data_IF_158358544716
#
_entry.id   IF_158358544716
#
_cell.length_a   1.000
_cell.length_b   1.000
_cell.length_c   1.000
_cell.angle_alpha   90.00
_cell.angle_beta   90.00
_cell.angle_gamma   90.00
#
_symmetry.space_group_name_H-M   'P 1'
#
loop_
_entity.id
_entity.type
_entity.pdbx_description
1 polymer ?
#
# COMPACT_ATOMS: atom_id res chain seq x y z
N UNK A 1 7.76 10.02 16.45
CA UNK A 1 6.47 9.69 15.79
C UNK A 1 5.57 9.53 16.90
N UNK A 2 5.12 8.51 18.12
CA UNK A 2 4.30 8.52 18.99
C UNK A 2 4.41 9.30 20.24
N UNK A 3 6.14 9.82 20.20
CA UNK A 3 6.00 11.59 20.92
C UNK A 3 5.43 12.45 20.60
N UNK A 4 5.86 12.57 19.47
CA UNK A 4 4.81 14.02 18.58
C UNK A 4 3.36 14.11 18.78
N UNK A 5 2.78 12.27 18.56
CA UNK A 5 1.41 12.24 18.79
C UNK A 5 0.89 12.86 20.14
N UNK A 6 1.63 12.00 21.07
CA UNK A 6 1.33 12.51 22.50
C UNK A 6 1.59 13.83 22.90
N UNK A 7 2.58 14.54 22.34
CA UNK A 7 3.02 15.86 22.44
C UNK A 7 1.63 16.81 21.83
N UNK A 8 1.34 16.63 20.58
CA UNK A 8 0.00 17.32 20.00
C UNK A 8 -1.22 17.15 20.45
N UNK A 9 -1.15 16.09 20.87
CA UNK A 9 -2.84 15.59 22.11
C UNK A 9 -2.92 16.16 22.97
N UNK A 10 -1.99 16.43 23.84
CA UNK A 10 -2.09 16.56 25.36
C UNK A 10 -1.84 18.94 24.96
N UNK A 11 -1.21 19.07 23.67
CA UNK A 11 -1.35 20.24 23.16
C UNK A 11 -2.92 20.72 22.95
N UNK A 12 -3.64 20.02 22.54
CA UNK A 12 -5.49 20.08 21.76
C UNK A 12 -6.07 20.04 23.18
N UNK A 13 -5.86 19.18 23.87
CA UNK A 13 -6.38 18.91 25.24
C UNK A 13 -6.45 20.44 26.22
N UNK A 14 -5.24 20.29 26.27
CA UNK A 14 -4.56 21.49 27.55
C UNK A 14 -4.97 22.83 26.86
N UNK A 15 -5.01 23.53 25.50
CA UNK A 15 -5.12 24.53 24.80
C UNK A 15 -6.72 24.90 24.25
N UNK A 16 -7.22 23.63 23.74
CA UNK A 16 -8.58 23.96 23.86
C UNK A 16 -9.74 23.59 24.56
N UNK A 17 -9.44 23.20 25.97
CA UNK A 17 -10.40 22.64 27.16
C UNK A 17 -10.60 24.08 27.57
N UNK A 18 -10.16 25.40 28.31
CA UNK A 18 -10.38 26.00 28.53
C UNK A 18 -11.23 27.74 27.31
N UNK A 19 -10.81 27.07 26.48
CA UNK A 19 -12.02 27.70 25.20
C UNK A 19 -13.44 27.31 24.82
N UNK A 20 -13.96 26.09 25.35
CA UNK A 20 -15.08 25.52 25.10
C UNK A 20 -15.81 26.02 26.36
N UNK A 21 -15.98 26.55 27.33
CA UNK A 21 -16.74 27.20 28.11
C UNK A 21 -17.29 28.28 28.18
N UNK A 22 -16.48 29.41 27.55
CA UNK A 22 -16.87 31.12 27.12
C UNK A 22 -17.85 30.76 25.43
N UNK A 23 -17.08 29.77 24.90
CA UNK A 23 -17.81 29.24 23.57
C UNK A 23 -18.91 28.77 23.82
N UNK A 24 -19.29 27.99 24.56
CA UNK A 24 -20.69 27.82 25.18
C UNK A 24 -21.82 28.92 25.22
N UNK A 25 -21.37 29.54 26.16
CA UNK A 25 -22.15 30.81 26.66
C UNK A 25 -21.99 31.67 25.56
N UNK A 26 -21.34 32.08 24.87
CA UNK A 26 -21.53 32.68 23.45
C UNK A 26 -22.78 32.58 22.37
N UNK A 27 -22.56 30.78 22.48
CA UNK A 27 -23.00 30.12 21.11
C UNK A 27 -24.52 30.52 21.90
N UNK A 28 -24.98 29.74 23.46
CA UNK A 28 -26.38 30.05 24.20
C UNK A 28 -26.86 31.29 23.95
N UNK A 29 -25.87 32.38 24.29
CA UNK A 29 -26.82 33.67 24.08
C UNK A 29 -27.03 34.10 22.53
N UNK A 30 -26.34 33.44 21.73
CA UNK A 30 -26.87 34.28 20.27
C UNK A 30 -27.25 33.32 19.99
N UNK A 31 -28.15 31.78 20.24
CA UNK A 31 -29.34 31.43 20.08
C UNK A 31 -30.43 31.61 20.78
N UNK A 32 -30.09 32.27 21.92
CA UNK A 32 -31.60 33.09 22.79
C UNK A 32 -31.90 34.23 21.98
N UNK A 33 -30.76 35.37 21.11
CA UNK A 33 -31.35 36.05 20.66
C UNK A 33 -31.80 35.91 19.25
N UNK A 34 -31.46 34.71 18.80
CA UNK A 34 -31.80 34.33 17.51
C UNK A 34 -33.53 34.02 17.09
N UNK A 35 -33.78 33.41 18.61
CA UNK A 35 -34.92 32.76 19.12
C UNK A 35 -35.87 33.58 19.07
N UNK A 36 -35.71 34.96 19.99
CA UNK A 36 -36.65 36.31 20.08
C UNK A 36 -36.74 36.63 18.42
N UNK A 37 -35.74 37.26 17.74
CA UNK A 37 -36.04 37.26 16.40
C UNK A 37 -37.11 36.89 15.42
N UNK A 38 -36.57 35.36 15.13
CA UNK A 38 -37.16 34.07 14.18
C UNK A 38 -39.17 34.40 15.01
N UNK A 39 -39.31 34.41 15.97
CA UNK A 39 -40.26 34.17 16.30
C UNK A 39 -41.27 35.74 17.16
N UNK A 40 -41.91 36.62 16.02
CA UNK A 40 -42.38 37.70 16.75
C UNK A 40 -43.87 36.89 17.77
N UNK A 41 -43.94 38.03 18.49
CA UNK A 41 -44.92 37.10 19.63
C UNK A 41 -46.22 37.42 19.32
N UNK A 42 -47.43 36.54 18.91
CA UNK A 42 -48.86 36.81 18.47
C UNK A 42 -48.89 38.16 19.49
N UNK A 43 -49.55 39.58 18.90
CA UNK A 43 -50.12 40.19 19.57
C UNK A 43 -50.91 40.16 20.52
N UNK A 44 -50.55 40.92 21.88
CA UNK A 44 -50.57 40.76 23.02
C UNK A 44 -52.40 41.03 22.85
N UNK A 45 -53.47 40.42 23.58
CA UNK A 45 -54.70 40.36 24.31
C UNK A 45 -54.65 39.93 25.75
N UNK A 46 -54.99 40.92 26.59
CA UNK A 46 -54.98 41.09 27.79
C UNK A 46 -55.04 39.68 28.86
N UNK A 47 -54.01 40.14 29.46
CA UNK A 47 -54.56 39.62 31.31
C UNK A 47 -54.57 38.37 31.50
N UNK A 48 -53.19 37.95 32.14
CA UNK A 48 -52.88 37.35 33.79
C UNK A 48 -51.26 37.12 33.93
N UNK A 49 -51.50 37.38 35.33
CA UNK A 49 -50.48 36.87 36.71
C UNK A 49 -49.69 35.23 35.86
N UNK A 50 -48.50 35.30 35.42
CA UNK A 50 -48.25 34.45 35.05
C UNK A 50 -46.29 34.44 34.70
N UNK A 51 -45.53 34.02 35.14
CA UNK A 51 -44.28 34.28 34.82
C UNK A 51 -43.21 34.63 34.05
N UNK A 52 -42.57 35.71 33.18
CA UNK A 52 -42.26 35.98 32.15
C UNK A 52 -40.60 34.92 31.59
N UNK A 53 -41.28 33.50 31.87
CA UNK A 53 -39.98 32.41 31.55
C UNK A 53 -40.63 31.37 30.92
N UNK A 54 -41.21 31.47 29.95
CA UNK A 54 -41.96 30.61 28.75
C UNK A 54 -40.60 30.71 28.00
N UNK A 55 -39.13 31.33 27.97
CA UNK A 55 -38.45 31.22 27.05
C UNK A 55 -38.19 29.87 26.23
N UNK A 56 -38.54 29.86 25.48
CA UNK A 56 -38.11 28.52 25.12
C UNK A 56 -36.32 28.29 24.80
N UNK A 57 -36.00 27.97 25.83
CA UNK A 57 -34.21 27.67 26.29
C UNK A 57 -34.16 26.17 25.67
N UNK A 58 -34.00 26.30 24.52
CA UNK A 58 -32.82 25.19 23.69
C UNK A 58 -31.37 25.01 24.46
N UNK A 59 -31.66 24.02 25.96
CA UNK A 59 -29.99 23.83 26.19
C UNK A 59 -29.48 23.85 25.18
N UNK A 60 -28.15 24.02 24.71
CA UNK A 60 -27.17 23.66 24.20
C UNK A 60 -26.83 21.86 24.86
N UNK A 61 -26.44 21.05 24.26
CA UNK A 61 -25.86 20.24 24.92
C UNK A 61 -24.16 20.69 25.49
N UNK A 62 -24.13 20.33 26.42
CA UNK A 62 -22.32 20.54 26.91
C UNK A 62 -21.27 19.70 26.11
N UNK A 63 -20.76 20.87 25.20
CA UNK A 63 -19.51 20.66 24.20
C UNK A 63 -18.29 20.15 24.82
N UNK A 64 -17.97 20.17 26.14
CA UNK A 64 -16.55 19.07 26.84
C UNK A 64 -16.88 17.90 26.61
N UNK A 65 -17.91 17.42 26.85
CA UNK A 65 -18.00 15.75 26.59
C UNK A 65 -17.99 15.39 24.83
N UNK A 66 -18.98 16.19 24.10
CA UNK A 66 -18.47 15.39 22.98
C UNK A 66 -17.17 15.34 22.41
N UNK A 67 -16.46 16.59 22.50
CA UNK A 67 -15.04 17.18 22.06
C UNK A 67 -14.32 15.86 23.19
N UNK A 68 -14.37 15.42 24.33
CA UNK A 68 -13.20 14.90 24.43
C UNK A 68 -13.30 12.86 24.26
N UNK A 69 -14.34 12.92 23.83
CA UNK A 69 -15.04 11.60 23.32
C UNK A 69 -14.20 11.78 21.80
N UNK A 70 -14.34 12.53 21.36
CA UNK A 70 -13.82 13.05 19.67
C UNK A 70 -12.57 12.92 19.52
N UNK A 71 -11.30 13.51 20.79
CA UNK A 71 -9.79 13.18 21.02
C UNK A 71 -9.93 12.04 21.05
N UNK A 72 -10.12 11.17 21.78
CA UNK A 72 -10.14 9.64 22.13
C UNK A 72 -9.98 8.29 20.81
N UNK A 73 -11.55 9.05 20.26
CA UNK A 73 -11.32 8.36 18.89
C UNK A 73 -10.30 8.70 18.03
N UNK A 74 -10.10 10.19 17.88
CA UNK A 74 -9.19 10.44 16.89
C UNK A 74 -7.64 9.56 17.09
N UNK A 75 -7.23 9.41 18.72
CA UNK A 75 -6.19 9.27 18.88
C UNK A 75 -6.06 7.41 19.14
N UNK A 76 -7.35 6.29 19.07
CA UNK A 76 -7.80 4.90 18.53
C UNK A 76 -7.26 5.45 17.14
N UNK A 77 -7.59 5.80 16.43
CA UNK A 77 -8.28 5.73 14.90
C UNK A 77 -6.64 6.07 14.48
N UNK A 78 -5.73 6.82 14.58
CA UNK A 78 -4.37 7.51 14.27
C UNK A 78 -3.19 6.71 14.75
N UNK A 79 -3.51 5.72 15.77
CA UNK A 79 -2.45 5.08 16.69
C UNK A 79 -2.73 3.57 15.60
N UNK A 80 -3.75 2.73 15.40
CA UNK A 80 -4.29 2.44 14.44
C UNK A 80 -3.52 2.13 13.25
N UNK A 81 -3.99 3.16 12.50
CA UNK A 81 -3.52 3.26 11.50
C UNK A 81 -1.61 3.51 10.98
N UNK A 82 -1.09 3.93 12.01
CA UNK A 82 0.40 3.63 12.44
C UNK A 82 1.16 2.72 12.64
N UNK A 83 0.19 1.87 13.34
CA UNK A 83 0.36 0.10 13.34
C UNK A 83 0.23 -0.41 12.25
N UNK A 84 -0.89 -0.39 11.60
CA UNK A 84 -1.02 -1.01 10.03
C UNK A 84 -0.61 -0.58 8.65
N UNK A 85 0.14 1.42 9.08
CA UNK A 85 0.95 1.59 7.88
C UNK A 85 2.47 0.58 8.25
N UNK A 86 3.02 0.49 9.55
CA UNK A 86 4.30 -0.04 9.56
C UNK A 86 4.33 -1.54 9.37
N UNK A 87 3.02 -2.42 9.35
CA UNK A 87 3.07 -3.35 9.29
C UNK A 87 3.13 -3.93 7.58
N UNK A 88 2.55 -2.71 6.56
CA UNK A 88 2.07 -3.01 5.33
C UNK A 88 3.66 -2.40 5.07
N UNK A 89 4.12 -1.57 5.44
CA UNK A 89 5.59 -1.34 5.13
C UNK A 89 6.60 -2.19 5.11
N UNK A 90 6.13 -3.19 6.63
CA UNK A 90 7.18 -4.52 6.20
C UNK A 90 6.76 -5.52 5.26
N UNK A 91 5.76 -5.59 4.90
CA UNK A 91 5.04 -6.43 3.81
C UNK A 91 5.42 -5.91 2.46
N UNK A 92 5.32 -4.92 2.29
CA UNK A 92 5.32 -4.10 1.20
C UNK A 92 7.31 -4.30 0.58
N UNK A 93 8.12 -4.31 1.43
CA UNK A 93 9.16 -4.11 1.61
C UNK A 93 9.54 -5.38 1.19
N UNK A 94 9.21 -6.79 1.98
CA UNK A 94 9.55 -8.00 1.74
C UNK A 94 9.09 -8.98 0.29
N UNK A 95 7.94 -8.03 -0.42
CA UNK A 95 6.78 -8.48 -1.38
C UNK A 95 7.82 -7.83 -2.71
N UNK A 96 8.36 -6.42 -2.67
CA UNK A 96 9.81 -5.76 -3.34
C UNK A 96 10.97 -6.57 -3.54
N UNK A 97 11.62 -7.10 -2.57
CA UNK A 97 12.68 -7.94 -2.17
C UNK A 97 12.26 -9.22 -2.96
N UNK A 98 11.11 -10.10 -3.18
CA UNK A 98 10.34 -10.90 -4.44
C UNK A 98 10.71 -10.55 -5.82
N UNK A 99 10.55 -9.11 -5.72
CA UNK A 99 9.86 -9.01 -7.37
C UNK A 99 8.85 -8.81 -7.90
N UNK A 100 7.56 -8.80 -6.15
CA UNK A 100 6.45 -9.04 -6.82
C UNK A 100 5.72 -7.36 -7.25
N UNK A 101 5.00 -7.18 -7.90
CA UNK A 101 4.60 -6.07 -8.47
C UNK A 101 2.74 -5.59 -8.17
N UNK A 102 2.55 -6.29 -7.23
CA UNK A 102 0.86 -6.78 -7.13
C UNK A 102 0.78 -4.92 -6.21
N UNK A 103 1.03 -4.86 -5.32
CA UNK A 103 1.02 -3.27 -4.74
C UNK A 103 1.75 -2.40 -4.96
N UNK A 104 2.85 -2.17 -5.20
CA UNK A 104 3.51 -1.35 -5.85
C UNK A 104 4.02 -1.44 -6.88
N UNK A 105 4.14 -0.35 -7.64
CA UNK A 105 4.42 0.17 -9.33
C UNK A 105 5.79 -0.09 -9.21
N UNK A 106 5.93 -1.42 -10.60
CA UNK A 106 6.99 -2.13 -10.88
C UNK A 106 7.94 -0.48 -11.17
N UNK A 107 9.41 -0.83 -10.79
CA UNK A 107 10.52 0.58 -11.07
C UNK A 107 10.75 0.67 -12.50
N UNK A 108 10.37 1.57 -13.38
CA UNK A 108 10.86 1.99 -14.85
C UNK A 108 12.24 2.92 -14.76
N UNK A 109 12.78 2.84 -15.71
CA UNK A 109 14.55 4.19 -15.87
C UNK A 109 14.25 4.99 -15.76
N UNK A 110 13.19 5.73 -16.32
CA UNK A 110 12.83 6.83 -16.85
C UNK A 110 12.54 7.62 -15.26
N UNK A 111 12.27 7.23 -14.38
CA UNK A 111 12.08 7.74 -12.69
C UNK A 111 12.88 7.40 -11.90
N UNK A 112 14.08 7.10 -12.07
CA UNK A 112 15.62 6.75 -11.08
C UNK A 112 15.57 8.48 -10.30
N UNK A 113 15.32 9.75 -10.71
CA UNK A 113 15.32 10.69 -9.93
C UNK A 113 14.48 11.22 -9.16
N UNK A 114 12.86 10.91 -9.69
CA UNK A 114 11.68 10.51 -9.01
C UNK A 114 12.21 9.88 -7.94
N UNK A 115 12.47 8.86 -7.99
CA UNK A 115 12.63 7.44 -6.47
C UNK A 115 13.60 8.17 -5.37
N UNK A 116 14.92 8.55 -6.19
CA UNK A 116 15.70 9.54 -5.15
C UNK A 116 14.77 10.58 -4.60
N UNK A 117 14.59 11.26 -5.41
CA UNK A 117 13.78 12.57 -5.15
C UNK A 117 12.86 12.50 -3.63
N UNK A 118 11.95 11.34 -4.13
CA UNK A 118 10.83 10.83 -3.18
C UNK A 118 11.55 9.93 -1.88
N UNK A 119 12.37 9.31 -1.90
CA UNK A 119 13.03 9.18 -0.76
C UNK A 119 13.89 10.19 0.57
N UNK A 120 14.38 11.52 -0.36
CA UNK A 120 14.75 11.99 0.47
C UNK A 120 13.92 13.50 0.90
N UNK A 121 12.16 13.23 0.17
CA UNK A 121 11.15 14.09 0.91
C UNK A 121 10.12 13.03 1.92
N UNK A 122 10.49 11.83 1.66
CA UNK A 122 9.20 10.71 2.23
C UNK A 122 9.66 11.24 4.10
N UNK A 123 10.39 11.05 5.05
CA UNK A 123 10.25 11.60 6.03
C UNK A 123 9.46 12.85 6.20
N UNK A 124 9.92 13.97 5.65
CA UNK A 124 9.06 15.43 5.98
C UNK A 124 7.51 14.92 5.34
N UNK A 125 7.29 14.59 4.13
CA UNK A 125 5.53 14.57 3.81
C UNK A 125 4.99 13.47 5.22
N UNK A 126 5.59 12.11 5.44
CA UNK A 126 5.20 11.68 6.42
C UNK A 126 4.84 12.16 7.75
N UNK A 127 5.46 13.48 8.10
CA UNK A 127 5.57 13.97 9.78
C UNK A 127 3.77 15.19 8.96
N UNK A 128 4.29 16.10 7.69
CA UNK A 128 3.37 16.68 7.51
C UNK A 128 2.09 15.83 7.04
N UNK A 129 1.76 15.34 6.36
CA UNK A 129 0.16 14.27 6.40
C UNK A 129 0.02 13.74 7.77
N UNK A 130 0.48 13.29 8.76
CA UNK A 130 0.24 12.86 9.71
C UNK A 130 -0.24 14.26 11.21
N UNK A 131 0.21 15.31 10.66
CA UNK A 131 0.08 16.50 11.33
C UNK A 131 -1.64 16.65 10.75
N UNK A 132 -1.85 17.08 9.46
CA UNK A 132 -2.64 17.16 8.22
C UNK A 132 -4.43 16.68 8.74
N UNK A 133 -3.78 15.17 8.65
CA UNK A 133 -4.61 14.26 9.10
C UNK A 133 -4.96 13.84 10.46
N UNK A 134 -4.04 14.80 11.46
CA UNK A 134 -4.55 14.54 12.63
C UNK A 134 -5.69 15.48 12.82
N UNK A 135 -5.65 16.86 12.16
CA UNK A 135 -6.40 18.22 12.11
C UNK A 135 -7.74 17.60 11.53
N UNK A 136 -7.50 17.08 10.29
CA UNK A 136 -8.95 16.91 9.56
C UNK A 136 -9.75 15.47 10.08
N UNK A 137 -9.06 14.74 11.03
CA UNK A 137 -9.94 13.47 11.40
C UNK A 137 -10.46 14.12 13.10
N UNK A 138 -9.73 15.05 13.46
CA UNK A 138 -10.17 15.60 14.84
C UNK A 138 -11.33 16.27 14.33
N UNK A 139 -11.20 17.27 12.98
CA UNK A 139 -12.37 18.14 13.13
C UNK A 139 -14.04 17.29 12.66
N UNK A 140 -13.45 15.89 11.81
CA UNK A 140 -14.30 15.09 11.47
C UNK A 140 -15.16 14.50 12.73
N UNK A 141 -14.11 14.28 13.92
CA UNK A 141 -14.52 13.48 14.89
C UNK A 141 -15.68 14.25 15.62
N UNK A 142 -15.08 15.83 15.94
CA UNK A 142 -15.61 16.61 16.60
C UNK A 142 -17.13 16.76 15.75
N UNK A 143 -17.43 17.02 14.59
CA UNK A 143 -18.70 17.44 14.35
C UNK A 143 -19.59 16.04 14.12
N UNK A 144 -18.99 14.82 14.48
CA UNK A 144 -19.73 13.61 14.42
C UNK A 144 -20.24 13.64 15.72
N UNK A 145 -19.39 13.85 16.57
CA UNK A 145 -19.71 13.47 18.21
C UNK A 145 -20.72 14.66 18.49
N UNK A 146 -20.68 16.48 18.05
CA UNK A 146 -21.57 16.85 18.69
C UNK A 146 -22.79 16.74 17.09
N UNK A 147 -22.73 16.03 16.18
CA UNK A 147 -23.85 15.94 15.70
C UNK A 147 -24.55 14.87 16.46
N UNK A 148 -24.01 13.69 16.88
CA UNK A 148 -24.82 12.91 17.68
C UNK A 148 -25.38 13.03 19.11
N UNK A 149 -24.67 14.13 19.65
CA UNK A 149 -24.72 14.36 21.33
C UNK A 149 -26.19 15.49 20.68
N UNK A 150 -26.24 16.32 19.97
CA UNK A 150 -27.21 17.38 19.70
C UNK A 150 -28.37 16.42 19.06
N UNK A 151 -28.21 15.39 18.61
CA UNK A 151 -29.38 14.23 18.09
C UNK A 151 -29.71 13.88 19.46
N UNK A 152 -29.33 13.64 20.35
CA UNK A 152 -29.98 12.54 21.66
C UNK A 152 -30.31 13.84 22.59
N UNK A 153 -30.29 14.85 22.23
CA UNK A 153 -30.63 15.75 23.06
C UNK A 153 -31.62 16.99 22.50
N UNK A 154 -32.01 16.97 21.28
CA UNK A 154 -33.06 17.06 20.68
C UNK A 154 -33.76 16.04 20.13
N UNK A 155 -33.31 15.07 19.86
CA UNK A 155 -33.70 14.11 19.52
C UNK A 155 -35.21 13.82 20.02
N UNK A 156 -36.39 14.28 19.91
CA UNK A 156 -38.01 14.05 19.49
C UNK A 156 -37.87 12.57 18.75
N UNK A 157 -38.01 11.52 19.44
CA UNK A 157 -37.98 9.83 19.37
C UNK A 157 -38.93 9.93 18.38
N UNK A 158 -40.09 10.15 18.33
CA UNK A 158 -40.99 10.47 17.46
C UNK A 158 -41.21 11.01 15.57
N UNK A 159 -40.03 12.17 16.08
CA UNK A 159 -39.49 12.29 14.61
C UNK A 159 -38.70 11.30 13.71
N UNK A 160 -37.73 10.72 14.87
CA UNK A 160 -36.35 9.59 14.21
C UNK A 160 -37.79 8.58 13.60
N UNK A 161 -38.52 8.27 14.41
CA UNK A 161 -38.94 7.04 13.98
C UNK A 161 -39.76 7.17 12.90
N UNK A 162 -40.78 8.37 12.61
CA UNK A 162 -41.29 8.69 11.51
C UNK A 162 -40.68 8.74 10.48
N UNK A 163 -38.93 9.31 10.11
CA UNK A 163 -38.20 9.13 9.47
C UNK A 163 -37.92 7.77 9.19
N UNK A 164 -37.14 7.11 9.83
CA UNK A 164 -36.84 5.42 10.08
C UNK A 164 -37.90 5.04 9.58
N UNK A 165 -39.49 4.93 9.78
CA UNK A 165 -40.53 4.75 9.36
C UNK A 165 -40.56 4.44 7.87
N UNK A 166 -39.98 5.58 7.13
CA UNK A 166 -40.56 6.33 5.64
C UNK A 166 -39.30 5.43 4.95
N UNK A 167 -38.04 5.30 5.56
CA UNK A 167 -36.47 5.14 4.90
C UNK A 167 -36.90 3.51 4.59
N UNK A 168 -37.25 3.03 6.11
CA UNK A 168 -36.77 1.29 6.39
C UNK A 168 -37.79 0.92 4.79
N UNK A 169 -38.64 0.51 4.34
CA UNK A 169 -39.31 0.29 2.99
C UNK A 169 -38.62 0.36 2.17
N UNK A 170 -38.03 1.88 1.52
CA UNK A 170 -36.87 2.07 0.43
C UNK A 170 -35.83 1.49 0.66
N UNK A 171 -35.34 1.44 1.51
CA UNK A 171 -34.21 0.51 1.82
C UNK A 171 -34.20 -0.71 1.70
N UNK A 172 -35.56 -1.44 1.88
CA UNK A 172 -35.64 -2.54 2.00
C UNK A 172 -36.10 -3.06 0.76
N UNK A 173 -36.96 -2.56 -0.02
CA UNK A 173 -37.06 -2.99 -1.77
C UNK A 173 -35.89 -2.63 -2.59
N UNK A 174 -34.68 -1.75 -2.20
CA UNK A 174 -33.16 -1.59 -2.97
C UNK A 174 -32.91 -2.87 -2.53
N UNK A 175 -32.66 -3.38 -1.21
CA UNK A 175 -32.10 -4.76 -0.78
C UNK A 175 -32.72 -5.91 -1.95
N UNK A 176 -34.56 -6.09 -1.50
CA UNK A 176 -35.25 -6.82 -2.37
C UNK A 176 -34.55 -7.31 -3.71
N UNK A 177 -34.76 -6.06 -4.50
CA UNK A 177 -34.16 -6.06 -6.11
C UNK A 177 -33.10 -6.62 -5.87
N UNK A 178 -31.74 -6.48 -5.25
CA UNK A 178 -30.77 -6.50 -5.61
C UNK A 178 -30.45 -8.25 -5.09
N UNK A 179 -30.96 -8.63 -4.15
CA UNK A 179 -31.05 -9.64 -3.98
C UNK A 179 -32.35 -11.05 -4.94
N UNK A 180 -33.02 -10.02 -5.56
CA UNK A 180 -33.98 -11.00 -6.84
C UNK A 180 -32.69 -10.95 -7.88
N UNK A 181 -32.50 -9.79 -8.46
CA UNK A 181 -31.67 -9.99 -9.33
C UNK A 181 -30.41 -10.88 -9.27
N UNK A 182 -29.85 -10.97 -7.98
CA UNK A 182 -29.03 -11.90 -8.32
C UNK A 182 -29.23 -13.34 -7.93
N UNK A 183 -30.22 -13.81 -7.64
CA UNK A 183 -31.25 -15.02 -8.09
C UNK A 183 -31.85 -15.20 -8.67
N UNK A 184 -31.93 -14.20 -9.62
CA UNK A 184 -32.37 -14.74 -11.22
C UNK A 184 -31.33 -14.86 -11.93
N UNK A 185 -30.29 -13.98 -11.96
CA UNK A 185 -28.93 -14.07 -12.01
C UNK A 185 -28.31 -15.65 -12.45
N UNK A 186 -28.77 -16.18 -11.25
CA UNK A 186 -27.62 -17.75 -10.84
C UNK A 186 -28.42 -18.30 -11.67
N UNK A 187 -30.13 -18.93 -11.57
CA UNK A 187 -30.88 -19.54 -11.67
C UNK A 187 -31.03 -19.42 -13.59
N UNK A 188 -31.66 -18.21 -14.03
CA UNK A 188 -32.55 -18.07 -15.15
C UNK A 188 -31.47 -17.64 -15.95
N UNK A 189 -30.54 -16.71 -16.09
CA UNK A 189 -29.54 -16.24 -17.02
C UNK A 189 -28.24 -16.81 -17.39
N UNK A 190 -27.58 -17.39 -15.96
CA UNK A 190 -25.96 -18.01 -15.85
C UNK A 190 -26.45 -19.82 -16.05
N UNK A 191 -25.60 -20.33 -16.68
CA UNK A 191 -25.29 -21.81 -17.14
C UNK A 191 -24.72 -22.53 -15.81
N UNK A 192 -24.97 -23.31 -15.63
CA UNK A 192 -24.50 -24.28 -14.01
C UNK A 192 -24.45 -23.69 -13.08
N UNK A 193 -25.21 -22.40 -12.81
CA UNK A 193 -25.85 -21.81 -11.14
C UNK A 193 -24.58 -20.91 -10.94
N UNK A 194 -23.75 -20.34 -12.19
CA UNK A 194 -22.44 -19.42 -11.37
C UNK A 194 -21.19 -19.60 -11.61
N UNK A 195 -21.00 -21.67 -12.30
CA UNK A 195 -19.59 -21.86 -12.30
C UNK A 195 -18.91 -21.13 -13.64
N UNK A 196 -19.72 -20.84 -14.56
CA UNK A 196 -18.93 -20.52 -15.85
C UNK A 196 -19.79 -19.25 -16.44
N UNK A 197 -19.00 -17.99 -16.50
CA UNK A 197 -20.02 -17.19 -17.07
C UNK A 197 -20.50 -17.27 -18.79
N UNK A 198 -21.12 -18.32 -18.40
CA UNK A 198 -21.92 -18.38 -19.46
C UNK A 198 -23.35 -18.08 -19.81
N UNK A 199 -24.09 -18.00 -20.67
CA UNK A 199 -25.23 -17.38 -20.31
C UNK A 199 -26.38 -18.45 -21.14
N UNK A 200 -27.42 -19.04 -20.12
CA UNK A 200 -28.14 -19.62 -21.20
C UNK A 200 -29.44 -19.47 -22.11
N UNK A 201 -30.18 -17.81 -21.13
CA UNK A 201 -31.12 -17.53 -21.63
C UNK A 201 -31.37 -16.81 -21.83
N UNK A 202 -30.41 -16.02 -23.28
CA UNK A 202 -29.59 -14.65 -23.30
C UNK A 202 -30.75 -13.53 -23.85
N UNK A 203 -32.24 -14.46 -24.39
CA UNK A 203 -33.44 -13.15 -24.68
C UNK A 203 -33.94 -12.89 -23.43
N UNK A 204 -34.45 -14.05 -22.67
CA UNK A 204 -34.95 -13.25 -21.35
C UNK A 204 -34.27 -12.24 -20.62
N UNK A 205 -33.01 -12.26 -20.62
CA UNK A 205 -31.78 -11.50 -20.43
C UNK A 205 -32.13 -10.58 -20.25
N UNK A 206 -32.33 -9.86 -22.13
CA UNK A 206 -32.26 -8.66 -22.48
C UNK A 206 -33.79 -7.75 -22.12
N UNK A 207 -34.62 -8.58 -22.15
CA UNK A 207 -36.21 -7.93 -21.72
C UNK A 207 -35.97 -7.50 -20.53
N UNK A 208 -35.60 -8.29 -19.51
CA UNK A 208 -34.83 -8.45 -18.07
C UNK A 208 -34.76 -6.77 -18.01
N UNK A 209 -33.23 -7.06 -18.46
CA UNK A 209 -32.73 -5.59 -18.41
C UNK A 209 -33.39 -4.70 -18.88
N UNK A 210 -34.13 -4.32 -20.16
CA UNK A 210 -35.00 -3.29 -20.38
C UNK A 210 -36.08 -3.34 -19.43
N UNK A 211 -36.82 -4.06 -18.97
CA UNK A 211 -37.81 -3.66 -17.94
C UNK A 211 -37.29 -3.07 -16.64
N UNK A 212 -35.81 -3.79 -16.07
CA UNK A 212 -35.34 -3.21 -14.88
C UNK A 212 -33.90 -1.77 -15.22
N UNK A 213 -34.82 -1.37 -16.51
CA UNK A 213 -33.33 0.14 -16.87
C UNK A 213 -33.89 1.30 -16.04
N UNK A 214 -35.40 1.54 -16.01
CA UNK A 214 -35.72 2.84 -15.44
C UNK A 214 -35.30 2.59 -13.87
N UNK A 215 -35.33 1.72 -13.17
CA UNK A 215 -35.09 1.20 -11.59
C UNK A 215 -33.92 1.16 -11.24
N UNK A 216 -32.87 0.83 -12.16
CA UNK A 216 -31.29 0.98 -11.75
C UNK A 216 -30.90 2.26 -12.44
N UNK A 217 -31.49 3.14 -13.16
CA UNK A 217 -31.05 4.58 -13.24
C UNK A 217 -31.20 5.29 -11.89
N UNK A 218 -32.25 5.04 -10.91
CA UNK A 218 -32.44 5.71 -9.99
C UNK A 218 -31.71 5.22 -8.95
N UNK A 219 -31.09 3.80 -8.72
CA UNK A 219 -30.32 3.17 -7.78
C UNK A 219 -28.82 3.97 -8.44
N UNK A 220 -28.54 3.96 -9.58
CA UNK A 220 -27.25 4.52 -10.65
C UNK A 220 -27.30 6.15 -9.23
N UNK A 221 -28.43 6.67 -9.90
CA UNK A 221 -28.41 7.99 -9.43
C UNK A 221 -28.13 8.43 -7.65
N UNK A 222 -28.45 7.27 -6.80
CA UNK A 222 -28.45 7.02 -5.47
C UNK A 222 -26.73 6.56 -4.96
N UNK A 223 -26.66 5.72 -5.85
CA UNK A 223 -25.61 5.05 -6.08
C UNK A 223 -24.31 6.20 -5.87
N UNK A 224 -24.24 7.36 -6.99
CA UNK A 224 -23.72 8.19 -7.24
C UNK A 224 -23.20 9.16 -5.80
N UNK A 225 -24.19 9.51 -5.29
CA UNK A 225 -24.37 10.10 -4.23
C UNK A 225 -23.59 9.25 -2.99
N UNK A 226 -23.93 8.01 -2.65
CA UNK A 226 -23.29 7.23 -2.08
C UNK A 226 -21.88 7.24 -2.41
N UNK A 227 -21.18 6.85 -3.58
CA UNK A 227 -19.82 6.92 -3.89
C UNK A 227 -18.76 8.34 -3.88
N UNK A 228 -19.94 9.21 -4.03
CA UNK A 228 -19.03 10.71 -3.24
C UNK A 228 -18.81 10.40 -1.83
N UNK A 229 -19.67 10.42 -0.95
CA UNK A 229 -19.58 10.08 0.48
C UNK A 229 -18.86 9.25 1.41
N UNK A 230 -18.90 7.99 0.26
CA UNK A 230 -17.65 6.88 0.99
C UNK A 230 -16.10 7.32 0.27
N UNK A 231 -16.25 8.18 -0.46
CA UNK A 231 -15.00 8.75 -1.46
C UNK A 231 -14.21 9.66 -0.13
N UNK A 232 -15.23 10.71 0.07
CA UNK A 232 -14.56 11.20 1.11
C UNK A 232 -14.44 10.94 2.42
N UNK A 233 -15.26 9.87 2.92
CA UNK A 233 -15.00 9.30 4.43
C UNK A 233 -13.86 8.75 4.29
N UNK A 234 -13.19 7.89 3.00
CA UNK A 234 -12.12 7.33 2.65
C UNK A 234 -11.04 7.99 3.21
N UNK A 235 -10.89 8.96 2.17
CA UNK A 235 -9.69 10.27 2.16
C UNK A 235 -9.42 10.57 3.41
N UNK A 236 -10.67 10.99 4.36
CA UNK A 236 -10.35 11.36 5.64
C UNK A 236 -9.67 10.65 6.15
N UNK A 237 -9.75 9.31 6.25
CA UNK A 237 -9.58 8.35 7.11
C UNK A 237 -7.79 8.11 6.52
N UNK A 238 -7.80 7.61 5.49
CA UNK A 238 -6.53 7.41 4.83
C UNK A 238 -5.82 8.48 4.46
N UNK A 239 -5.84 9.67 4.91
CA UNK A 239 -4.99 11.16 4.87
C UNK A 239 -3.47 10.87 5.92
N UNK A 240 -3.86 10.26 6.40
CA UNK A 240 -2.61 9.73 7.57
C UNK A 240 -1.39 8.81 7.03
N UNK A 241 -1.96 8.17 5.91
CA UNK A 241 -1.31 7.07 5.71
C UNK A 241 -0.92 6.95 4.16
N UNK A 242 0.83 7.07 4.08
CA UNK A 242 1.22 7.12 3.51
C UNK A 242 1.38 6.39 2.03
N UNK A 243 1.34 5.18 2.55
CA UNK A 243 1.17 3.57 1.66
C UNK A 243 -0.36 3.72 0.85
N UNK A 244 -1.05 4.55 0.93
CA UNK A 244 -2.29 4.64 0.11
C UNK A 244 -2.43 5.96 -0.95
N UNK A 245 -2.55 5.79 -2.26
CA UNK A 245 -2.76 6.83 -2.68
C UNK A 245 -4.63 7.11 -3.03
N UNK A 246 -5.15 8.02 -2.22
CA UNK A 246 -6.61 8.47 -2.50
C UNK A 246 -7.06 8.62 -4.01
N UNK A 247 -6.12 9.14 -5.02
CA UNK A 247 -6.62 9.40 -6.52
C UNK A 247 -6.55 7.82 -7.05
N UNK A 248 -6.46 6.58 -7.02
CA UNK A 248 -6.41 5.79 -7.15
C UNK A 248 -5.34 5.56 -8.64
N UNK A 249 -5.48 3.93 -8.95
CA UNK A 249 -4.28 3.39 -9.10
C UNK A 249 -3.89 3.72 -10.45
N UNK A 250 -4.40 4.97 -11.66
CA UNK A 250 -4.23 4.94 -12.90
C UNK A 250 -3.64 6.62 -12.43
N UNK A 251 -3.82 7.20 -11.34
CA UNK A 251 -3.44 8.63 -11.13
C UNK A 251 -2.22 8.51 -9.06
N UNK A 252 -1.73 7.67 -9.47
CA UNK A 252 -1.57 7.30 -7.80
C UNK A 252 0.12 8.11 -7.96
N UNK A 253 0.94 8.26 -9.71
CA UNK A 253 2.16 9.50 -9.61
C UNK A 253 1.90 10.60 -9.15
N UNK A 254 0.28 11.42 -9.53
CA UNK A 254 -0.11 12.98 -9.12
C UNK A 254 -0.27 12.47 -7.67
N UNK A 255 0.06 12.09 -6.68
CA UNK A 255 0.15 11.54 -5.23
C UNK A 255 1.25 11.88 -4.68
N UNK A 256 1.85 13.12 -4.25
CA UNK A 256 3.18 13.07 -3.67
C UNK A 256 3.39 12.44 -2.73
N UNK A 257 2.25 12.65 -1.90
CA UNK A 257 2.47 11.20 -0.45
C UNK A 257 3.12 10.00 -0.90
N UNK A 258 2.62 9.37 -1.64
CA UNK A 258 2.33 8.01 -2.27
C UNK A 258 3.97 7.75 -3.44
N UNK A 259 3.85 8.99 -3.71
CA UNK A 259 5.02 8.74 -4.63
C UNK A 259 6.02 8.71 -4.08
N UNK A 260 6.58 9.61 -2.90
CA UNK A 260 7.48 9.54 -1.80
C UNK A 260 7.52 8.45 -1.29
N UNK A 261 7.04 7.51 -0.62
CA UNK A 261 6.58 5.97 -0.51
C UNK A 261 7.10 4.96 -1.25
N UNK A 262 6.73 5.64 -2.48
CA UNK A 262 7.52 4.36 -3.26
C UNK A 262 8.67 4.59 -3.72
N UNK A 263 8.96 5.88 -3.33
CA UNK A 263 10.49 6.31 -3.44
C UNK A 263 11.71 5.71 -2.29
N UNK A 264 11.17 6.18 -1.14
CA UNK A 264 11.50 5.11 -0.21
C UNK A 264 11.73 4.17 -0.08
N UNK A 265 10.65 3.33 -0.62
CA UNK A 265 10.47 1.78 -0.51
C UNK A 265 11.65 1.26 -1.69
N UNK A 266 11.53 1.76 -2.97
CA UNK A 266 12.55 1.51 -3.76
C UNK A 266 14.25 1.68 -3.31
N UNK A 267 14.22 2.61 -2.92
CA UNK A 267 15.78 3.01 -2.59
C UNK A 267 16.28 2.49 -1.60
N UNK A 268 15.43 1.80 -0.61
CA UNK A 268 15.84 0.57 0.24
C UNK A 268 15.77 -0.72 0.05
N UNK A 269 14.79 -0.75 -0.95
CA UNK A 269 15.28 -2.35 -1.81
C UNK A 269 16.56 -2.29 -2.23
N UNK A 270 17.21 -1.23 -2.94
CA UNK A 270 17.88 -1.39 -3.65
C UNK A 270 19.64 -1.36 -3.26
N UNK A 271 19.64 -0.38 -1.89
CA UNK A 271 20.52 -0.57 -1.35
C UNK A 271 20.73 -1.39 -0.38
N UNK A 272 19.53 -1.85 0.23
CA UNK A 272 19.75 -2.99 1.61
C UNK A 272 19.16 -4.52 0.89
N UNK A 273 19.28 -4.47 0.66
CA UNK A 273 18.87 -5.81 -0.53
C UNK A 273 19.20 -7.26 0.29
N UNK A 274 18.75 -8.13 1.13
CA UNK A 274 19.26 -8.82 2.64
C UNK A 274 20.23 -10.06 1.46
N UNK A 275 19.95 -10.55 0.53
CA UNK A 275 20.18 -11.93 -0.11
C UNK A 275 21.72 -10.82 -0.43
N UNK A 276 22.25 -9.17 -1.29
CA UNK A 276 23.11 -8.85 -1.59
C UNK A 276 24.29 -8.48 -0.68
N UNK A 277 23.43 -8.43 0.51
CA UNK A 277 24.34 -7.77 1.50
C UNK A 277 25.06 -9.29 1.85
N UNK A 278 24.21 -10.41 2.01
CA UNK A 278 24.80 -11.55 2.84
C UNK A 278 25.87 -12.33 1.47
N UNK A 279 25.67 -12.05 0.36
CA UNK A 279 26.71 -12.45 -0.61
C UNK A 279 27.94 -11.51 -0.05
N UNK A 280 27.89 -10.15 0.09
CA UNK A 280 28.85 -9.32 0.28
C UNK A 280 29.82 -9.98 1.09
N UNK A 281 29.02 -9.68 2.14
CA UNK A 281 29.36 -10.54 3.56
C UNK A 281 30.35 -11.61 3.38
N UNK A 282 29.61 -12.55 2.81
CA UNK A 282 30.49 -13.93 2.24
C UNK A 282 31.62 -13.57 1.90
N UNK A 283 31.73 -12.68 0.76
CA UNK A 283 32.75 -12.43 -0.13
C UNK A 283 33.96 -12.07 0.57
N UNK A 284 33.77 -10.90 1.46
CA UNK A 284 34.62 -10.26 2.20
C UNK A 284 35.25 -11.18 3.19
N UNK A 285 34.47 -11.74 4.04
CA UNK A 285 34.67 -12.80 5.24
C UNK A 285 35.71 -13.54 4.56
N UNK A 286 35.39 -14.57 3.45
CA UNK A 286 36.50 -15.74 2.72
C UNK A 286 37.66 -14.66 1.62
N UNK A 287 37.58 -13.11 1.97
CA UNK A 287 38.69 -12.51 0.94
C UNK A 287 39.95 -12.02 2.39
N UNK A 288 39.04 -11.64 3.62
CA UNK A 288 40.23 -11.48 5.16
C UNK A 288 40.21 -12.82 5.62
N UNK A 289 39.85 -13.92 5.77
CA UNK A 289 40.29 -15.34 6.00
C UNK A 289 41.40 -15.57 5.15
N UNK A 290 41.36 -15.30 3.60
CA UNK A 290 42.64 -15.46 3.26
C UNK A 290 43.99 -15.19 3.11
N UNK A 291 43.62 -13.76 3.90
CA UNK A 291 44.80 -12.92 3.89
C UNK A 291 45.58 -13.00 5.28
N UNK A 292 44.75 -13.18 6.19
CA UNK A 292 44.73 -13.56 7.47
C UNK A 292 45.81 -14.59 7.34
N UNK A 293 45.32 -15.98 6.89
CA UNK A 293 46.23 -17.19 6.48
C UNK A 293 47.11 -17.04 5.93
N UNK A 294 47.27 -15.79 5.33
CA UNK A 294 49.15 -15.73 4.14
C UNK A 294 50.00 -15.23 5.53
N UNK A 295 49.16 -13.74 6.43
CA UNK A 295 49.96 -13.24 7.23
C UNK A 295 50.03 -13.98 8.23
N UNK A 296 49.98 -15.13 9.11
CA UNK A 296 50.13 -15.90 9.94
C UNK A 296 49.19 -17.35 10.05
N UNK A 297 50.04 -18.35 9.75
CA UNK A 297 49.84 -19.23 10.16
C UNK A 297 49.33 -19.84 11.37
N UNK A 298 49.90 -19.63 12.31
CA UNK A 298 49.50 -19.82 13.62
C UNK A 298 47.83 -19.53 14.17
N UNK A 299 47.91 -18.28 13.65
CA UNK A 299 46.16 -17.34 13.85
C UNK A 299 45.02 -18.17 13.55
N UNK A 300 45.47 -19.10 12.40
CA UNK A 300 44.22 -19.76 11.95
C UNK A 300 44.07 -20.78 12.57
N UNK A 301 44.87 -21.08 13.36
CA UNK A 301 44.66 -22.57 14.54
C UNK A 301 43.45 -22.20 15.71
N UNK A 302 43.89 -20.86 16.09
CA UNK A 302 42.98 -20.45 17.39
C UNK A 302 41.55 -20.27 16.68
N UNK A 303 41.49 -20.01 15.41
CA UNK A 303 40.14 -19.64 14.65
C UNK A 303 39.62 -20.99 14.23
N UNK A 304 40.15 -21.49 14.16
CA UNK A 304 40.31 -23.04 13.34
C UNK A 304 38.42 -23.90 13.95
N UNK A 305 38.29 -24.10 15.20
CA UNK A 305 36.73 -24.27 15.82
C UNK A 305 35.82 -24.23 14.81
N UNK A 306 35.83 -23.04 14.09
CA UNK A 306 34.43 -22.26 13.33
C UNK A 306 35.12 -22.47 11.67
N UNK A 307 36.13 -22.33 11.36
CA UNK A 307 36.88 -22.72 9.85
C UNK A 307 37.16 -23.30 9.19
N UNK A 308 37.23 -24.74 10.30
CA UNK A 308 38.10 -25.89 9.48
C UNK A 308 36.79 -26.40 8.74
N UNK A 309 35.65 -26.06 8.77
CA UNK A 309 34.78 -26.34 7.37
C UNK A 309 35.26 -25.76 6.10
N UNK A 310 35.29 -24.57 6.11
CA UNK A 310 35.54 -23.76 5.06
C UNK A 310 36.84 -23.91 4.17
N UNK A 311 37.95 -24.01 4.91
CA UNK A 311 39.54 -24.34 4.21
C UNK A 311 39.61 -25.97 3.55
N UNK A 312 38.85 -26.85 3.68
CA UNK A 312 38.71 -28.11 3.50
C UNK A 312 37.94 -28.06 2.00
N UNK A 313 37.12 -26.99 1.66
CA UNK A 313 36.57 -26.39 0.28
C UNK A 313 37.02 -25.44 -0.58
N UNK A 314 38.32 -26.05 -1.07
CA UNK A 314 39.12 -25.52 -2.08
C UNK A 314 38.56 -26.49 -3.06
N UNK A 315 37.22 -26.26 -3.38
CA UNK A 315 36.65 -27.37 -4.58
C UNK A 315 37.48 -27.14 -5.80
N UNK A 316 37.71 -28.62 -6.05
CA UNK A 316 38.75 -28.47 -7.36
C UNK A 316 38.01 -28.15 -8.77
N UNK A 317 38.41 -27.39 -9.38
CA UNK A 317 37.79 -27.02 -10.65
C UNK A 317 36.71 -27.95 -10.77
N UNK A 318 37.20 -29.30 -11.23
CA UNK A 318 35.59 -30.22 -11.15
C UNK A 318 34.70 -30.45 -10.64
N UNK A 319 34.77 -30.19 -8.79
CA UNK A 319 33.60 -30.07 -8.19
C UNK A 319 32.76 -28.62 -8.46
N UNK A 320 33.16 -27.65 -8.40
CA UNK A 320 32.64 -25.88 -9.55
C UNK A 320 31.89 -26.64 -10.29
N UNK A 321 32.63 -27.56 -11.39
CA UNK A 321 31.42 -27.43 -12.46
C UNK A 321 30.85 -28.82 -12.31
N UNK A 322 30.87 -29.87 -11.92
CA UNK A 322 29.63 -30.20 -11.41
C UNK A 322 28.68 -29.67 -10.72
N UNK A 323 29.09 -28.75 -9.34
CA UNK A 323 27.79 -28.37 -8.54
C UNK A 323 26.73 -27.53 -9.70
N UNK A 324 27.55 -26.57 -10.83
CA UNK A 324 26.86 -26.31 -11.76
C UNK A 324 26.59 -26.72 -12.60
N UNK A 325 26.39 -27.89 -13.06
CA UNK A 325 26.18 -28.98 -13.99
C UNK A 325 24.92 -29.18 -13.00
N UNK A 326 24.65 -29.73 -12.01
CA UNK A 326 24.06 -30.20 -11.37
C UNK A 326 22.57 -29.14 -10.78
N UNK A 327 22.91 -27.91 -10.80
CA UNK A 327 22.35 -26.78 -10.71
C UNK A 327 21.57 -26.07 -11.86
N UNK A 328 22.04 -26.41 -12.88
CA UNK A 328 21.48 -26.21 -14.18
C UNK A 328 20.12 -27.44 -14.56
N UNK A 329 21.12 -28.86 -14.30
CA UNK A 329 19.78 -29.83 -14.89
C UNK A 329 18.45 -29.42 -13.96
N UNK A 330 18.46 -28.64 -12.63
CA UNK A 330 17.33 -29.16 -11.86
C UNK A 330 16.74 -27.35 -12.09
N UNK A 331 17.55 -26.78 -13.02
CA UNK A 331 16.66 -25.21 -13.07
C UNK A 331 17.23 -24.74 -14.69
N UNK A 332 16.31 -25.41 -15.28
CA UNK A 332 16.11 -25.54 -16.98
C UNK A 332 16.22 -24.48 -17.46
N UNK A 333 15.26 -23.19 -17.23
CA UNK A 333 14.77 -22.03 -17.61
C UNK A 333 16.06 -20.76 -17.22
N UNK A 334 17.02 -21.58 -16.68
CA UNK A 334 18.33 -20.73 -16.11
C UNK A 334 18.91 -21.03 -17.45
N UNK A 335 19.43 -22.11 -17.75
CA UNK A 335 20.01 -22.26 -19.00
C UNK A 335 19.74 -21.69 -19.89
N UNK A 336 18.91 -21.10 -20.61
CA UNK A 336 18.52 -20.41 -21.77
C UNK A 336 18.91 -18.96 -21.56
N UNK A 337 18.60 -18.26 -20.09
CA UNK A 337 19.29 -17.33 -19.53
C UNK A 337 20.80 -16.64 -19.49
N UNK A 338 21.42 -17.98 -18.90
CA UNK A 338 22.66 -18.07 -19.21
C UNK A 338 23.28 -17.99 -20.58
N UNK A 339 22.88 -18.79 -21.68
CA UNK A 339 23.31 -18.36 -23.04
C UNK A 339 23.22 -17.27 -23.50
N UNK A 340 21.68 -17.52 -23.36
CA UNK A 340 21.85 -14.91 -23.56
C UNK A 340 23.00 -14.77 -22.89
N UNK A 341 23.18 -14.47 -21.60
CA UNK A 341 24.05 -13.51 -21.16
C UNK A 341 24.89 -12.93 -21.54
N UNK A 342 25.69 -15.02 -21.67
CA UNK A 342 26.87 -14.96 -22.33
C UNK A 342 27.13 -14.40 -23.36
N UNK A 343 26.28 -14.58 -24.79
CA UNK A 343 26.19 -14.14 -25.94
C UNK A 343 26.34 -12.68 -26.15
N UNK A 344 25.90 -11.70 -24.91
CA UNK A 344 25.60 -10.64 -24.50
C UNK A 344 26.75 -9.74 -23.93
N UNK A 345 27.49 -10.35 -23.47
CA UNK A 345 28.60 -10.06 -22.72
C UNK A 345 29.77 -9.96 -23.57
N UNK A 346 29.97 -10.90 -24.53
CA UNK A 346 30.87 -11.38 -25.60
C UNK A 346 30.29 -10.59 -26.64
N UNK A 347 29.32 -9.90 -26.89
CA UNK A 347 28.83 -9.17 -27.99
C UNK A 347 30.24 -6.90 -27.05
N UNK A 348 29.57 -7.17 -26.20
CA UNK A 348 29.84 -5.94 -25.23
C UNK A 348 31.28 -5.86 -24.88
N UNK A 349 32.00 -7.02 -25.11
CA UNK A 349 33.23 -6.76 -24.58
C UNK A 349 33.90 -6.90 -26.21
N UNK A 350 33.51 -7.44 -27.46
CA UNK A 350 33.52 -6.93 -28.60
C UNK A 350 33.51 -5.24 -28.86
N UNK A 351 32.71 -4.81 -28.82
CA UNK A 351 32.32 -3.22 -28.38
C UNK A 351 33.01 -2.51 -28.22
N UNK A 352 33.80 -3.15 -26.74
CA UNK A 352 35.04 -2.77 -26.02
C UNK A 352 36.36 -2.53 -26.93
N UNK A 353 36.69 -3.65 -27.39
CA UNK A 353 37.63 -3.57 -28.07
C UNK A 353 37.61 -2.65 -29.45
N UNK A 354 36.49 -2.29 -30.05
CA UNK A 354 36.60 -0.83 -30.84
C UNK A 354 37.03 0.24 -30.44
N UNK A 355 36.64 0.56 -29.13
CA UNK A 355 37.02 2.04 -28.56
C UNK A 355 38.06 2.42 -27.86
N UNK A 356 38.62 1.27 -27.35
CA UNK A 356 39.88 1.25 -26.69
C UNK A 356 41.27 1.99 -27.59
N UNK A 357 42.54 2.17 -27.29
CA UNK A 357 43.58 2.61 -27.98
C UNK A 357 44.43 1.26 -28.62
N UNK A 358 45.59 1.67 -29.09
CA UNK A 358 46.18 0.17 -29.32
C UNK A 358 46.67 -0.85 -29.08
N UNK A 359 47.01 -0.40 -27.85
CA UNK A 359 47.70 -1.03 -26.77
C UNK A 359 47.24 -2.03 -25.88
N UNK A 360 45.55 -1.66 -25.30
CA UNK A 360 44.85 -2.11 -24.42
C UNK A 360 43.96 -2.57 -25.44
N UNK A 361 43.89 -2.57 -26.96
CA UNK A 361 43.05 -3.02 -27.68
C UNK A 361 43.92 -5.06 -27.38
N UNK A 362 45.24 -5.31 -27.73
CA UNK A 362 46.04 -5.86 -27.57
C UNK A 362 46.11 -6.96 -25.97
N UNK A 363 45.70 -6.16 -24.97
CA UNK A 363 45.77 -6.94 -23.95
C UNK A 363 44.62 -7.38 -23.79
N UNK A 364 43.43 -6.36 -24.02
CA UNK A 364 42.04 -7.16 -23.74
C UNK A 364 42.07 -7.94 -24.76
N UNK A 365 42.29 -8.33 -25.90
CA UNK A 365 42.35 -9.02 -27.25
C UNK A 365 43.64 -10.55 -26.53
N UNK A 366 43.80 -10.34 -25.64
CA UNK A 366 44.60 -11.53 -25.03
C UNK A 366 44.06 -12.25 -24.26
N UNK A 367 42.95 -11.11 -23.14
CA UNK A 367 41.94 -11.78 -22.38
C UNK A 367 40.56 -12.57 -23.06
N UNK A 368 40.62 -12.04 -23.78
CA UNK A 368 39.14 -12.70 -24.55
C UNK A 368 39.46 -13.83 -25.97
N UNK A 369 40.82 -13.75 -26.15
CA UNK A 369 41.09 -15.10 -26.62
C UNK A 369 41.38 -16.18 -26.01
N UNK A 370 41.43 -16.18 -24.75
CA UNK A 370 41.85 -17.09 -23.60
C UNK A 370 40.26 -17.52 -23.28
N UNK A 371 39.56 -16.25 -22.95
CA UNK A 371 38.18 -16.78 -23.05
C UNK A 371 37.21 -17.28 -23.99
N UNK A 372 37.38 -17.08 -25.29
CA UNK A 372 36.67 -17.69 -26.65
C UNK A 372 37.62 -19.17 -27.06
N UNK A 373 38.59 -18.98 -26.25
CA UNK A 373 39.70 -20.67 -26.41
C UNK A 373 38.80 -21.49 -25.31
N UNK A 374 38.89 -21.05 -24.13
CA UNK A 374 37.74 -21.67 -23.22
C UNK A 374 36.79 -22.38 -23.30
N UNK A 375 35.44 -21.42 -23.94
CA UNK A 375 34.04 -21.11 -24.38
C UNK A 375 33.89 -22.16 -25.85
N UNK A 376 35.05 -22.40 -26.83
CA UNK A 376 34.92 -22.98 -28.01
C UNK A 376 35.87 -24.39 -27.63
N UNK A 377 36.88 -25.13 -26.30
CA UNK A 377 37.02 -26.21 -26.16
C UNK A 377 35.63 -26.96 -25.12
N UNK A 378 34.79 -25.78 -24.43
CA UNK A 378 33.46 -26.35 -23.78
C UNK A 378 32.74 -26.81 -25.21
N UNK A 379 32.61 -26.05 -25.89
CA UNK A 379 32.14 -26.32 -27.03
C UNK A 379 32.16 -27.31 -28.08
N UNK A 380 33.32 -27.85 -28.24
CA UNK A 380 33.59 -29.29 -28.33
C UNK A 380 33.47 -30.28 -27.61
N UNK A 381 33.77 -30.02 -26.54
CA UNK A 381 33.30 -31.30 -25.22
C UNK A 381 31.82 -31.46 -25.54
N UNK A 382 30.72 -30.47 -25.84
CA UNK A 382 29.62 -31.19 -25.78
C UNK A 382 29.07 -31.56 -26.88
N UNK A 383 29.79 -31.33 -27.71
CA UNK A 383 29.70 -31.91 -29.36
C UNK A 383 30.08 -33.13 -29.21
N UNK A 384 31.23 -33.43 -28.36
CA UNK A 384 31.81 -34.83 -28.63
C UNK A 384 31.02 -35.98 -27.59
N UNK A 385 30.06 -35.25 -27.04
CA UNK A 385 29.55 -36.15 -25.79
C UNK A 385 27.97 -36.71 -26.19
N UNK A 386 27.15 -35.43 -27.25
CA UNK A 386 26.48 -35.80 -27.95
C UNK A 386 26.76 -36.82 -28.89
N UNK A 387 28.23 -36.91 -29.63
CA UNK A 387 28.10 -37.70 -31.04
C UNK A 387 28.28 -38.80 -30.00
N UNK A 388 28.48 -39.44 -28.95
CA UNK A 388 29.58 -40.86 -28.62
C UNK A 388 28.15 -41.31 -27.85
N UNK A 389 26.47 -40.56 -27.03
CA UNK A 389 25.31 -40.44 -27.46
C UNK A 389 24.86 -41.15 -28.32
N UNK A 390 25.08 -40.56 -29.46
CA UNK A 390 24.27 -40.93 -30.49
C UNK A 390 25.28 -42.35 -31.33
N UNK A 391 26.22 -42.26 -30.99
CA UNK A 391 26.81 -43.58 -31.50
C UNK A 391 26.33 -44.70 -30.36
N UNK A 392 26.47 -44.49 -28.98
CA UNK A 392 25.61 -45.94 -28.23
C UNK A 392 24.31 -46.15 -28.58
N UNK A 393 23.45 -45.18 -28.71
CA UNK A 393 21.96 -45.44 -28.91
C UNK A 393 22.26 -45.95 -30.41
N UNK A 394 22.93 -46.35 -31.39
CA UNK A 394 23.00 -46.86 -32.69
C UNK A 394 23.81 -48.42 -32.43
N UNK A 395 24.06 -48.93 -31.12
CA UNK A 395 24.80 -49.93 -31.21
C UNK A 395 23.78 -50.98 -30.00
N UNK A 396 22.80 -50.40 -29.54
CA UNK A 396 21.54 -51.31 -28.60
C UNK A 396 20.24 -51.18 -29.98
#
# INVERSE_FOLDING_TARGET
MLLLLYYVIIQACIQVLPYLQPLEDTIQTAVDALSVVFIPDPEDDGQNNGDPTSSLNFPIPKLVRPYLFAVFITLIVIVLQLLVLLANMRRNLLQLFRGEDCEIPRRQRSRYVSYASGNIHFAGYFIGYLIWGFILIAAFSVVICVSIDAFITFGNVRFVEKILLKVIPSVLFVLFKQYLNKILAQYVFLQHRGEVLALNNRRILMIFIFFNFFLDAFLGFISSIVRLIKSVIGGIIYMCRLDYSPLGRKLETMDGGFSSYCGFLHTECTHRHPVMLVFVSLLYTQTKIKELAMYDRNYVDNFKGHVFELKKQSSSRYVRKWKLAVFLIRNPTIVFFRKSFLSQLNIEDLHALNDLDNDDKKNLQRRLSIYTRRMSAARASISSETNINIIEKQRF
#
